data_IF_125029065235
#
_entry.id   IF_125029065235
#
_cell.length_a   1.000
_cell.length_b   1.000
_cell.length_c   1.000
_cell.angle_alpha   90.00
_cell.angle_beta   90.00
_cell.angle_gamma   90.00
#
_symmetry.space_group_name_H-M   'P 1'
#
loop_
_entity.id
_entity.type
_entity.pdbx_description
1 polymer ?
#
# COMPACT_ATOMS: atom_id res chain seq x y z
N UNK A 1 48.09 -8.47 31.90
CA UNK A 1 47.91 -7.47 33.11
C UNK A 1 46.47 -6.43 32.30
N UNK A 2 45.40 -6.60 32.74
CA UNK A 2 44.05 -5.06 32.47
C UNK A 2 44.81 -4.44 31.69
N UNK A 3 43.15 -4.28 30.37
CA UNK A 3 42.07 -4.09 31.21
C UNK A 3 40.62 -4.67 29.38
N UNK A 4 39.48 -5.18 30.18
CA UNK A 4 38.81 -5.20 29.38
C UNK A 4 38.38 -3.74 28.86
N UNK A 5 37.96 -4.25 27.50
CA UNK A 5 36.43 -2.96 27.11
C UNK A 5 35.37 -3.89 26.79
N UNK A 6 34.96 -3.24 27.11
CA UNK A 6 33.02 -3.70 26.97
C UNK A 6 32.13 -4.21 26.61
N UNK A 7 31.22 -5.31 26.73
CA UNK A 7 30.12 -5.32 25.91
C UNK A 7 29.26 -4.33 25.65
N UNK A 8 29.10 -3.95 24.39
CA UNK A 8 27.88 -2.84 24.15
C UNK A 8 27.16 -2.86 22.81
N UNK A 9 26.21 -4.03 23.33
CA UNK A 9 24.91 -4.11 22.45
C UNK A 9 23.94 -4.22 23.04
N UNK A 10 23.08 -3.49 23.65
CA UNK A 10 22.19 -3.18 22.32
C UNK A 10 21.21 -1.39 22.67
N UNK A 11 21.86 -0.28 21.64
CA UNK A 11 21.03 0.88 22.21
C UNK A 11 20.71 1.59 20.81
N UNK A 12 19.36 1.28 20.38
CA UNK A 12 18.46 2.41 20.13
C UNK A 12 18.30 2.42 18.30
N UNK A 13 17.38 1.92 17.68
CA UNK A 13 17.22 2.72 16.46
C UNK A 13 16.62 4.09 16.48
N UNK A 14 17.09 4.96 16.07
CA UNK A 14 16.35 6.31 15.94
C UNK A 14 15.91 6.18 14.34
N UNK A 15 14.97 5.77 14.51
CA UNK A 15 13.92 6.12 13.18
C UNK A 15 13.76 7.05 12.48
N UNK A 16 14.42 7.58 11.51
CA UNK A 16 15.43 9.00 11.01
C UNK A 16 13.27 9.52 10.75
N UNK A 17 13.54 10.43 11.55
CA UNK A 17 12.17 11.57 11.00
C UNK A 17 12.48 12.20 9.76
N UNK A 18 12.72 11.16 8.44
CA UNK A 18 12.81 12.48 7.37
C UNK A 18 11.43 12.46 7.29
N UNK A 19 11.87 14.36 6.61
CA UNK A 19 10.90 14.94 6.18
C UNK A 19 9.11 14.13 5.37
N UNK A 20 8.28 14.04 5.66
CA UNK A 20 7.24 13.07 4.95
C UNK A 20 6.77 14.07 3.60
N UNK A 21 7.68 13.46 2.92
CA UNK A 21 7.13 13.95 1.25
C UNK A 21 5.62 13.86 1.31
N UNK A 22 4.49 14.93 0.66
CA UNK A 22 2.92 15.46 0.77
C UNK A 22 2.46 14.35 -0.23
N UNK A 23 3.47 13.81 -0.94
CA UNK A 23 2.75 12.64 -2.32
C UNK A 23 2.59 11.55 -1.23
N UNK A 24 3.79 10.67 -0.56
CA UNK A 24 3.91 9.85 -0.09
C UNK A 24 2.85 9.43 1.07
N UNK A 25 2.03 11.35 2.18
CA UNK A 25 1.23 10.78 2.94
C UNK A 25 -0.11 10.66 2.67
N UNK A 26 -0.19 11.26 1.35
CA UNK A 26 -1.73 11.49 0.39
C UNK A 26 -1.65 10.45 -0.73
N UNK A 27 -1.07 9.17 -0.29
CA UNK A 27 -1.61 8.16 -1.34
C UNK A 27 -2.19 7.11 -0.90
N UNK A 28 -3.68 7.39 -1.56
CA UNK A 28 -4.42 6.36 -0.98
C UNK A 28 -4.12 4.86 -0.85
N UNK A 29 -4.70 4.46 1.10
CA UNK A 29 -4.51 2.87 1.54
C UNK A 29 -5.55 2.19 0.58
N UNK A 30 -6.69 2.55 0.70
CA UNK A 30 -7.72 2.51 0.39
C UNK A 30 -8.67 2.36 -0.89
N UNK A 31 -9.55 1.63 -1.39
CA UNK A 31 -10.30 1.81 -2.73
C UNK A 31 -11.41 2.99 -2.34
N UNK A 32 -11.94 3.43 -0.98
CA UNK A 32 -12.80 4.13 -0.78
C UNK A 32 -11.91 5.78 -1.17
N UNK A 33 -10.44 5.69 -0.73
CA UNK A 33 -10.08 7.24 -1.16
C UNK A 33 -9.48 8.10 -2.02
N UNK A 34 -9.68 6.77 -3.24
CA UNK A 34 -9.86 7.21 -4.59
C UNK A 34 -10.71 8.15 -5.25
N UNK A 35 -10.58 9.12 -5.05
CA UNK A 35 -11.39 9.99 -5.87
C UNK A 35 -11.45 10.27 -7.39
N UNK A 36 -12.63 10.15 -7.71
CA UNK A 36 -13.23 9.85 -9.12
C UNK A 36 -13.20 9.08 -10.58
N UNK A 37 -12.97 7.91 -9.57
CA UNK A 37 -12.75 6.60 -9.93
C UNK A 37 -13.95 5.86 -10.12
N UNK A 38 -14.97 5.64 -9.21
CA UNK A 38 -15.88 4.78 -8.71
C UNK A 38 -16.70 3.97 -9.56
N UNK A 39 -16.58 3.93 -10.81
CA UNK A 39 -16.67 2.84 -11.61
C UNK A 39 -15.38 1.85 -11.70
N UNK A 40 -14.78 1.97 -11.36
CA UNK A 40 -13.44 0.96 -11.75
C UNK A 40 -13.48 0.76 -9.54
N UNK A 41 -12.97 1.38 -9.06
CA UNK A 41 -13.27 1.29 -7.19
C UNK A 41 -13.95 0.44 -6.73
N UNK A 42 -15.29 0.44 -7.59
CA UNK A 42 -16.46 -0.28 -7.52
C UNK A 42 -15.96 -1.98 -8.08
N UNK A 43 -16.00 -2.38 -9.17
CA UNK A 43 -15.98 -3.34 -10.07
C UNK A 43 -14.69 -3.81 -9.47
N UNK A 44 -13.74 -3.27 -8.65
CA UNK A 44 -12.11 -4.02 -8.33
C UNK A 44 -13.06 -4.68 -7.14
N UNK A 45 -13.51 -4.13 -6.21
CA UNK A 45 -14.00 -4.02 -4.87
C UNK A 45 -14.75 -5.50 -4.97
N UNK A 46 -15.80 -5.11 -6.05
CA UNK A 46 -16.48 -6.76 -6.24
C UNK A 46 -16.13 -7.65 -6.63
N UNK A 47 -14.98 -7.29 -8.04
CA UNK A 47 -13.90 -8.34 -8.04
C UNK A 47 -13.06 -9.42 -7.02
N UNK A 48 -12.51 -8.44 -6.54
CA UNK A 48 -11.77 -8.86 -4.84
C UNK A 48 -12.64 -9.82 -3.75
N UNK A 49 -13.88 -9.11 -3.85
CA UNK A 49 -15.20 -9.65 -3.03
C UNK A 49 -15.62 -10.79 -3.22
N UNK A 50 -16.12 -11.05 -4.25
CA UNK A 50 -16.49 -12.79 -4.90
C UNK A 50 -15.03 -13.59 -5.18
N UNK A 51 -13.67 -13.07 -5.11
CA UNK A 51 -12.55 -13.66 -5.37
C UNK A 51 -12.20 -14.17 -7.25
N UNK A 52 -13.38 -13.62 -7.89
CA UNK A 52 -12.44 -13.65 -9.04
C UNK A 52 -11.53 -12.48 -9.48
N UNK A 53 -10.59 -12.29 -9.03
CA UNK A 53 -9.22 -11.51 -9.55
C UNK A 53 -8.75 -12.03 -11.04
N UNK A 54 -8.87 -11.44 -11.78
CA UNK A 54 -8.29 -11.20 -13.36
C UNK A 54 -7.01 -11.54 -13.42
N UNK A 55 -6.82 -12.28 -14.28
CA UNK A 55 -4.82 -12.71 -14.21
C UNK A 55 -4.50 -11.55 -14.77
N UNK A 56 -4.61 -10.15 -15.32
CA UNK A 56 -4.19 -8.97 -15.26
C UNK A 56 -5.04 -7.75 -15.62
N UNK A 57 -4.27 -7.21 -15.05
CA UNK A 57 -4.80 -5.64 -15.16
C UNK A 57 -4.19 -4.84 -15.98
N UNK A 58 -4.65 -3.96 -17.13
CA UNK A 58 -4.01 -2.74 -17.82
C UNK A 58 -4.90 -1.47 -16.98
N UNK A 59 -4.05 -0.80 -16.56
CA UNK A 59 -4.50 0.73 -16.03
C UNK A 59 -3.74 1.86 -17.55
N UNK A 60 -4.30 1.73 -17.63
CA UNK A 60 -4.02 2.88 -19.10
C UNK A 60 -4.27 4.22 -18.82
N UNK A 61 -3.92 5.64 -18.75
CA UNK A 61 -4.24 7.07 -18.43
C UNK A 61 -3.10 8.14 -18.69
N UNK A 62 -3.67 9.45 -18.81
CA UNK A 62 -2.90 10.69 -18.25
C UNK A 62 -2.12 10.50 -17.27
N UNK A 63 -0.65 10.92 -17.29
CA UNK A 63 0.15 11.22 -15.60
C UNK A 63 -0.49 11.73 -14.87
N UNK A 64 -0.26 11.45 -13.25
CA UNK A 64 -0.77 11.55 -11.82
C UNK A 64 -2.63 11.05 -11.93
N UNK A 65 -3.27 10.21 -12.57
CA UNK A 65 -4.16 9.73 -12.45
C UNK A 65 -4.40 8.99 -11.11
N UNK A 66 -3.34 8.47 -10.86
CA UNK A 66 -3.74 7.42 -9.84
C UNK A 66 -3.33 5.97 -10.65
N UNK A 67 -2.98 5.63 -11.78
CA UNK A 67 -2.58 4.20 -12.10
C UNK A 67 -2.00 3.75 -11.35
N UNK A 68 -0.44 3.58 -11.13
CA UNK A 68 0.57 3.11 -10.15
C UNK A 68 -0.37 3.01 -8.79
N UNK A 69 -0.83 3.44 -8.42
CA UNK A 69 -1.50 3.84 -6.98
C UNK A 69 -2.44 2.91 -7.02
N UNK A 70 -3.64 2.78 -8.05
CA UNK A 70 -4.46 1.44 -8.09
C UNK A 70 -4.54 0.20 -8.35
N UNK A 71 -2.93 -0.08 -8.93
CA UNK A 71 -2.27 -1.07 -9.22
C UNK A 71 -1.64 -1.38 -8.10
N UNK A 72 -1.01 -0.46 -7.28
CA UNK A 72 -1.03 -1.08 -5.81
C UNK A 72 -1.83 -1.65 -4.88
N UNK A 73 -3.26 -1.04 -4.85
CA UNK A 73 -4.33 -1.66 -4.20
C UNK A 73 -4.91 -2.90 -4.52
N UNK A 74 -4.90 -3.24 -5.82
CA UNK A 74 -4.97 -4.54 -6.25
C UNK A 74 -4.33 -5.61 -5.56
N UNK A 75 -3.09 -5.13 -5.48
CA UNK A 75 -1.80 -6.10 -5.23
C UNK A 75 -2.23 -6.31 -4.25
N UNK A 76 -2.28 -5.34 -3.13
CA UNK A 76 -2.55 -5.30 -1.79
C UNK A 76 -4.07 -6.08 -1.49
N UNK A 77 -5.10 -6.10 -1.99
CA UNK A 77 -6.17 -6.68 -2.01
C UNK A 77 -5.76 -8.29 -1.97
N UNK A 78 -5.48 -8.23 -3.90
CA UNK A 78 -5.40 -9.65 -4.02
C UNK A 78 -4.42 -10.71 -2.62
N UNK A 79 -3.51 -9.61 -2.00
CA UNK A 79 -2.69 -10.48 -1.00
C UNK A 79 -3.02 -10.24 0.04
N UNK A 80 -4.40 -9.85 0.79
CA UNK A 80 -4.89 -9.94 1.54
C UNK A 80 -5.68 -11.30 1.97
N UNK A 81 -5.42 -11.98 3.36
CA UNK A 81 -5.55 -12.85 3.96
C UNK A 81 -6.97 -12.95 4.40
N UNK A 82 -7.55 -11.77 5.18
CA UNK A 82 -9.28 -11.21 5.12
C UNK A 82 -9.25 -10.56 4.50
N UNK A 83 -9.54 -9.94 3.61
CA UNK A 83 -10.52 -8.92 2.95
C UNK A 83 -11.84 -8.65 3.38
N UNK A 84 -11.90 -7.41 4.21
CA UNK A 84 -13.07 -6.88 5.00
C UNK A 84 -13.80 -6.43 3.54
N UNK A 85 -14.75 -6.81 3.03
CA UNK A 85 -15.29 -5.76 1.98
C UNK A 85 -14.92 -5.77 1.00
N UNK A 86 -13.66 -6.43 0.06
CA UNK A 86 -12.95 -5.91 -0.82
C UNK A 86 -11.88 -5.13 -0.81
N UNK A 87 -12.03 -4.47 0.60
CA UNK A 87 -10.95 -3.27 0.74
C UNK A 87 -9.46 -4.22 0.97
N UNK A 88 -8.40 -3.49 0.14
CA UNK A 88 -6.84 -3.80 1.08
C UNK A 88 -6.23 -4.30 2.61
N UNK A 89 -5.77 -4.59 2.47
CA UNK A 89 -5.01 -4.28 3.76
C UNK A 89 -3.46 -3.70 3.24
#
# INVERSE_FOLDING_TARGET
MSSEVPSTSPQTALAGQAGQVLYRKWRPQAFAEVVGQELVTRTLRNSVASGRIAHAYLLSGPRGTGKTSLGRLIAKAANCASPVEGEPC
#
